data_IF_943498551582
#
_entry.id   IF_943498551582
#
_cell.length_a   1.000
_cell.length_b   1.000
_cell.length_c   1.000
_cell.angle_alpha   90.00
_cell.angle_beta   90.00
_cell.angle_gamma   90.00
#
_symmetry.space_group_name_H-M   'P 1'
#
loop_
_entity.id
_entity.type
_entity.pdbx_description
1 polymer ?
#
# COMPACT_ATOMS: atom_id res chain seq x y z
N UNK A 1 8.17 14.74 -15.51
CA UNK A 1 6.89 14.93 -14.19
C UNK A 1 7.64 14.22 -12.85
N UNK A 2 7.25 15.02 -11.67
CA UNK A 2 7.81 14.98 -10.36
C UNK A 2 7.68 13.56 -10.09
N UNK A 3 8.86 12.45 -9.69
CA UNK A 3 8.43 11.47 -9.20
C UNK A 3 7.90 11.61 -7.62
N UNK A 4 6.67 10.66 -7.61
CA UNK A 4 6.11 10.59 -6.38
C UNK A 4 6.98 10.33 -4.97
N UNK A 5 8.13 9.11 -5.57
CA UNK A 5 9.20 8.82 -4.70
C UNK A 5 10.10 9.29 -4.30
N UNK A 6 10.62 10.30 -4.72
CA UNK A 6 11.68 11.64 -5.23
C UNK A 6 11.59 12.64 -3.94
N UNK A 7 9.84 12.34 -2.81
CA UNK A 7 10.28 13.05 -1.96
C UNK A 7 10.25 12.32 -0.36
N UNK A 8 11.04 11.31 -0.49
CA UNK A 8 10.87 10.56 0.35
C UNK A 8 12.06 10.67 0.73
N UNK A 9 12.22 10.65 2.28
CA UNK A 9 13.25 10.91 3.30
C UNK A 9 14.59 10.20 2.40
N UNK A 10 15.44 11.03 2.14
CA UNK A 10 16.83 10.50 1.58
C UNK A 10 17.38 9.52 2.66
N UNK A 11 16.54 9.60 4.56
CA UNK A 11 17.16 8.25 5.30
C UNK A 11 16.86 7.08 4.99
N UNK A 12 16.06 7.26 3.96
CA UNK A 12 15.43 5.27 3.58
C UNK A 12 16.42 4.56 3.00
N UNK A 13 16.66 3.87 3.06
CA UNK A 13 17.61 2.71 2.43
C UNK A 13 17.88 2.02 1.49
N UNK A 14 18.11 2.26 -0.05
CA UNK A 14 18.55 1.94 -1.40
C UNK A 14 19.03 0.75 -1.56
N UNK A 15 18.34 -0.53 -1.57
CA UNK A 15 19.16 -1.39 -2.22
C UNK A 15 18.92 -2.11 -3.76
N UNK A 16 19.48 -2.83 -4.81
CA UNK A 16 19.52 -3.31 -5.89
C UNK A 16 19.00 -4.60 -5.16
N UNK A 17 17.66 -4.83 -6.22
CA UNK A 17 16.98 -5.84 -6.27
C UNK A 17 17.36 -7.06 -7.11
N UNK A 18 18.09 -7.69 -6.68
CA UNK A 18 18.81 -9.16 -7.22
C UNK A 18 18.19 -10.75 -7.03
N UNK A 19 16.69 -10.57 -6.75
CA UNK A 19 15.85 -11.56 -6.61
C UNK A 19 15.28 -12.09 -5.25
N UNK A 20 14.26 -12.73 -5.35
CA UNK A 20 13.21 -13.08 -3.96
C UNK A 20 14.35 -13.67 -2.73
N UNK A 21 15.49 -14.20 -3.03
CA UNK A 21 16.09 -14.98 -1.36
C UNK A 21 16.93 -13.64 -1.12
N UNK A 22 17.89 -12.72 -1.91
CA UNK A 22 18.34 -11.12 -1.23
C UNK A 22 17.07 -10.39 -0.79
N UNK A 23 16.20 -10.56 -1.73
CA UNK A 23 14.75 -9.53 -0.96
C UNK A 23 14.74 -10.10 0.50
N UNK A 24 14.23 -11.05 0.57
CA UNK A 24 13.40 -11.58 1.66
C UNK A 24 14.97 -11.51 3.15
N UNK A 25 16.29 -12.19 2.60
CA UNK A 25 17.32 -11.68 3.85
C UNK A 25 16.90 -9.95 4.12
N UNK A 26 16.71 -9.36 3.02
CA UNK A 26 16.93 -7.49 3.34
C UNK A 26 15.59 -7.35 4.20
N UNK A 27 14.59 -7.94 4.23
CA UNK A 27 13.26 -7.48 4.78
C UNK A 27 13.70 -8.14 6.06
N UNK A 28 13.93 -9.61 6.46
CA UNK A 28 14.04 -10.30 7.76
C UNK A 28 14.92 -9.25 8.52
N UNK A 29 16.16 -9.12 7.97
CA UNK A 29 17.29 -8.10 8.95
C UNK A 29 16.41 -6.61 9.40
N UNK A 30 15.84 -6.22 7.90
CA UNK A 30 15.42 -4.90 8.26
C UNK A 30 14.08 -4.75 9.79
N UNK A 31 13.22 -5.80 9.39
CA UNK A 31 11.91 -6.67 10.52
C UNK A 31 12.89 -6.80 12.15
N UNK A 32 13.83 -7.55 11.91
CA UNK A 32 14.36 -7.71 13.20
C UNK A 32 14.88 -6.38 14.00
N UNK A 33 15.61 -5.08 13.21
CA UNK A 33 16.41 -4.24 13.31
C UNK A 33 15.62 -3.37 14.49
N UNK A 34 13.87 -3.34 13.47
CA UNK A 34 13.05 -2.61 13.85
C UNK A 34 11.97 -3.24 14.80
N UNK A 35 11.90 -4.41 15.19
CA UNK A 35 11.30 -5.03 16.18
C UNK A 35 12.25 -4.97 17.79
N UNK A 36 13.46 -4.93 17.24
CA UNK A 36 14.07 -4.19 18.65
C UNK A 36 14.61 -2.91 18.68
N UNK A 37 14.14 -2.07 18.05
CA UNK A 37 13.93 -0.87 18.82
C UNK A 37 15.57 -0.07 18.19
N UNK A 38 15.97 -0.73 16.92
CA UNK A 38 17.56 -0.29 16.57
C UNK A 38 17.59 0.79 16.50
N UNK A 39 18.16 2.26 16.53
CA UNK A 39 18.99 3.76 16.35
C UNK A 39 18.63 3.12 14.72
N UNK A 40 17.59 4.10 14.24
CA UNK A 40 17.58 4.15 12.84
C UNK A 40 17.14 3.37 11.85
N UNK A 41 16.23 2.41 12.68
CA UNK A 41 15.57 1.51 12.02
C UNK A 41 14.34 2.01 11.23
N UNK A 42 13.95 1.74 9.76
CA UNK A 42 13.38 2.34 9.17
C UNK A 42 12.01 1.75 8.48
N UNK A 43 10.86 2.30 8.62
CA UNK A 43 9.65 0.75 8.57
C UNK A 43 9.67 0.90 7.09
N UNK A 44 10.71 1.35 6.54
CA UNK A 44 10.40 1.35 5.07
C UNK A 44 11.68 0.88 4.32
N UNK A 45 11.74 -0.10 3.02
CA UNK A 45 12.81 0.00 2.35
C UNK A 45 12.09 0.44 0.84
N UNK A 46 13.55 0.58 -0.04
CA UNK A 46 13.49 0.93 -1.31
C UNK A 46 14.32 -0.41 -1.91
N UNK A 47 14.01 -0.69 -3.08
CA UNK A 47 14.57 -1.26 -3.85
C UNK A 47 14.83 -0.78 -5.49
N UNK A 48 15.83 -0.78 -6.14
CA UNK A 48 15.94 -0.51 -7.44
C UNK A 48 15.92 -1.80 -8.10
N UNK A 49 14.43 -1.47 -9.20
CA UNK A 49 14.08 -2.71 -9.84
C UNK A 49 13.39 -1.96 -11.03
N UNK A 50 14.21 -2.72 -12.43
CA UNK A 50 13.23 -2.48 -13.54
C UNK A 50 12.05 -2.98 -13.49
N UNK A 51 11.01 -2.13 -13.93
CA UNK A 51 9.59 -3.04 -14.54
C UNK A 51 9.33 -4.23 -14.80
N UNK A 52 9.93 -4.83 -15.89
CA UNK A 52 9.99 -5.99 -16.19
C UNK A 52 10.08 -7.00 -14.62
N UNK A 53 11.35 -7.19 -14.53
CA UNK A 53 11.48 -7.85 -12.81
C UNK A 53 10.33 -7.49 -12.01
N UNK A 54 9.91 -6.08 -11.62
CA UNK A 54 9.11 -6.24 -10.90
C UNK A 54 7.55 -6.85 -11.04
N UNK A 55 7.27 -6.77 -12.65
CA UNK A 55 6.13 -6.89 -13.19
C UNK A 55 5.76 -8.90 -13.08
N UNK A 56 7.16 -9.69 -13.41
CA UNK A 56 6.93 -11.05 -13.04
C UNK A 56 7.13 -11.57 -11.04
N UNK A 57 8.00 -10.43 -10.68
CA UNK A 57 8.26 -11.16 -9.63
C UNK A 57 7.02 -10.22 -8.42
N UNK A 58 6.46 -9.11 -8.72
CA UNK A 58 5.45 -8.70 -7.82
C UNK A 58 4.01 -8.52 -8.44
N UNK A 59 3.86 -8.35 -9.86
CA UNK A 59 2.29 -8.23 -10.28
C UNK A 59 1.68 -9.30 -10.19
N UNK A 60 2.37 -10.30 -10.91
CA UNK A 60 1.62 -11.36 -11.80
C UNK A 60 2.25 -12.58 -11.41
N UNK A 61 2.55 -13.15 -10.00
CA UNK A 61 3.10 -14.00 -8.95
C UNK A 61 2.21 -13.71 -7.65
N UNK A 62 1.95 -15.15 -7.34
CA UNK A 62 1.17 -15.97 -5.90
C UNK A 62 2.58 -15.96 -5.35
N UNK A 63 4.25 -15.09 -5.32
CA UNK A 63 4.91 -15.88 -4.38
C UNK A 63 5.17 -14.92 -3.33
N UNK A 64 5.86 -15.40 -2.27
CA UNK A 64 5.68 -15.20 -0.97
C UNK A 64 5.93 -13.25 -0.42
N UNK A 65 6.88 -12.88 -1.93
CA UNK A 65 7.45 -11.22 -1.56
C UNK A 65 6.09 -10.57 -2.22
N UNK A 66 5.26 -11.06 -3.19
CA UNK A 66 4.25 -10.74 -3.99
C UNK A 66 3.59 -9.09 -2.88
N UNK A 67 3.83 -9.49 -1.79
CA UNK A 67 2.73 -9.31 -0.82
C UNK A 67 3.36 -8.05 0.29
N UNK A 68 4.30 -7.72 -0.45
CA UNK A 68 5.04 -6.70 0.96
C UNK A 68 5.26 -5.39 -0.08
N UNK A 69 4.84 -5.26 -1.64
CA UNK A 69 5.19 -3.97 -2.01
C UNK A 69 3.87 -3.28 -1.84
N UNK A 70 4.85 -1.92 -1.87
CA UNK A 70 2.76 -0.51 -1.34
C UNK A 70 3.17 0.05 -2.97
N UNK A 71 4.13 0.34 -3.46
CA UNK A 71 4.29 1.29 -4.34
C UNK A 71 5.33 1.03 -5.30
N UNK A 72 5.12 2.01 -6.47
CA UNK A 72 6.44 1.14 -7.79
C UNK A 72 6.43 2.39 -8.50
N UNK A 73 7.35 3.32 -8.66
CA UNK A 73 7.56 4.32 -9.70
C UNK A 73 8.30 3.63 -11.13
N UNK A 74 7.79 3.78 -11.96
CA UNK A 74 8.74 3.18 -13.02
C UNK A 74 9.42 4.09 -13.89
N UNK A 75 8.98 5.30 -13.87
CA UNK A 75 10.08 6.15 -13.94
C UNK A 75 10.97 6.20 -13.26
N UNK A 76 11.59 5.82 -12.25
CA UNK A 76 12.82 6.07 -11.58
C UNK A 76 13.28 4.29 -11.16
N UNK A 77 12.08 3.28 -11.26
CA UNK A 77 12.85 2.15 -11.39
C UNK A 77 12.77 1.39 -9.98
N UNK A 78 12.05 2.43 -8.65
CA UNK A 78 12.20 2.16 -7.91
C UNK A 78 10.53 1.35 -6.96
N UNK A 79 10.90 0.45 -6.44
CA UNK A 79 9.82 -0.07 -5.68
C UNK A 79 9.93 -0.18 -3.85
N UNK A 80 8.73 0.40 -3.25
CA UNK A 80 8.86 1.52 -2.23
C UNK A 80 7.89 -0.46 -1.17
N UNK A 81 8.80 -0.49 -0.47
CA UNK A 81 8.34 -2.22 0.63
C UNK A 81 7.87 -0.90 2.03
N UNK A 82 6.90 -1.58 2.69
CA UNK A 82 6.93 -1.19 4.01
C UNK A 82 7.08 -2.39 5.18
N UNK A 83 7.28 -2.67 6.08
CA UNK A 83 7.71 -3.30 6.85
C UNK A 83 6.57 -3.42 8.12
N UNK A 84 5.98 -3.99 7.94
CA UNK A 84 3.91 -4.23 8.37
C UNK A 84 4.38 -3.64 9.80
N UNK A 85 3.94 -2.23 10.52
CA UNK A 85 4.40 -1.97 11.74
C UNK A 85 2.46 -1.66 12.36
N UNK A 86 2.35 -1.17 12.89
CA UNK A 86 1.10 -0.83 13.88
C UNK A 86 -1.07 -0.35 12.58
N UNK A 87 -0.01 -0.04 11.30
CA UNK A 87 -1.07 0.72 10.93
C UNK A 87 -1.90 -0.12 10.39
N UNK A 88 -0.91 -1.61 9.65
CA UNK A 88 -2.08 -2.49 9.50
C UNK A 88 -3.11 -3.33 10.09
N UNK A 89 -2.91 -3.08 11.95
CA UNK A 89 -4.02 -3.48 12.36
C UNK A 89 -4.57 -2.26 12.63
N UNK A 90 -4.44 -0.85 11.94
CA UNK A 90 -5.40 0.11 12.68
C UNK A 90 -6.33 0.16 11.36
N UNK A 91 -5.95 0.15 9.87
CA UNK A 91 -6.89 -0.05 8.73
C UNK A 91 -8.10 -1.34 8.74
N UNK A 92 -6.93 -2.64 9.75
CA UNK A 92 -8.35 -3.69 10.24
C UNK A 92 -9.08 -2.85 11.24
N UNK A 93 -8.25 -2.44 12.17
CA UNK A 93 -9.56 -1.70 13.41
C UNK A 93 -10.64 -1.24 12.98
N UNK A 94 -10.21 -0.04 11.98
CA UNK A 94 -11.21 0.74 11.30
C UNK A 94 -12.60 0.13 10.30
N UNK A 95 -11.75 -1.11 9.32
CA UNK A 95 -12.70 -1.91 9.53
C UNK A 95 -13.99 -2.52 10.24
N UNK A 96 -13.12 -3.48 11.17
CA UNK A 96 -14.59 -3.44 11.99
C UNK A 96 -15.34 -2.48 12.82
N UNK A 97 -14.84 -1.62 12.55
CA UNK A 97 -15.69 -0.04 13.29
C UNK A 97 -16.54 0.22 11.88
N UNK A 98 -16.18 0.66 10.60
CA UNK A 98 -17.19 0.11 10.08
C UNK A 98 -17.98 -0.48 9.59
N UNK A 99 -17.23 -2.03 9.73
CA UNK A 99 -18.44 -3.27 9.38
C UNK A 99 -19.65 -3.05 10.57
N UNK A 100 -19.50 -2.51 11.75
CA UNK A 100 -20.01 -2.30 13.25
C UNK A 100 -20.86 -1.22 12.88
N UNK A 101 -20.72 -0.40 12.49
CA UNK A 101 -22.05 1.26 12.20
C UNK A 101 -22.75 0.69 10.86
N UNK A 102 -22.59 -0.51 10.11
CA UNK A 102 -23.15 -0.70 8.78
C UNK A 102 -23.98 -2.46 9.35
N UNK A 103 -24.09 -2.66 10.19
CA UNK A 103 -24.45 -3.73 10.91
C UNK A 103 -26.20 -3.48 11.15
N UNK A 104 -26.36 -2.33 12.22
CA UNK A 104 -27.53 -1.90 12.36
C UNK A 104 -28.40 -1.64 10.69
N UNK A 105 -27.64 -1.29 10.09
CA UNK A 105 -28.88 -1.34 8.52
C UNK A 105 -28.96 -2.26 7.68
N UNK A 106 -28.38 -3.64 7.86
CA UNK A 106 -27.96 -4.55 7.11
C UNK A 106 -27.08 -4.01 6.07
N UNK A 107 -26.08 -3.37 5.75
CA UNK A 107 -25.81 -2.78 4.90
C UNK A 107 -24.34 -3.38 4.35
N UNK A 108 -23.57 -4.08 5.60
CA UNK A 108 -22.32 -4.68 6.02
C UNK A 108 -22.68 -6.00 5.21
N UNK A 109 -23.70 -6.89 4.94
CA UNK A 109 -23.72 -7.76 3.65
C UNK A 109 -23.54 -7.41 2.59
N UNK A 110 -23.90 -6.05 2.23
CA UNK A 110 -24.02 -5.70 0.69
C UNK A 110 -22.49 -5.20 0.34
N UNK A 111 -21.63 -4.63 1.05
CA UNK A 111 -20.34 -4.94 0.95
C UNK A 111 -19.15 -5.68 0.76
N UNK A 112 -18.54 -5.66 0.00
CA UNK A 112 -17.27 -6.25 -0.55
C UNK A 112 -16.45 -5.39 -0.11
N UNK A 113 -15.05 -6.32 0.47
CA UNK A 113 -13.50 -5.78 1.16
C UNK A 113 -12.89 -5.93 0.02
N UNK A 114 -11.38 -5.31 0.03
CA UNK A 114 -10.21 -5.66 -1.05
C UNK A 114 -9.03 -5.59 -0.72
N UNK A 115 -8.20 -5.63 -0.14
CA UNK A 115 -6.84 -5.69 0.72
C UNK A 115 -5.93 -5.61 -0.54
N UNK A 116 -5.15 -4.72 -0.69
CA UNK A 116 -4.12 -4.70 -1.40
C UNK A 116 -4.30 -4.26 -3.04
N UNK A 117 -5.16 -3.55 -2.85
CA UNK A 117 -5.76 -3.23 -4.41
C UNK A 117 -4.73 -2.42 -5.20
N UNK A 118 -4.12 -2.71 -5.84
CA UNK A 118 -3.08 -2.21 -6.91
C UNK A 118 -3.74 -1.09 -7.91
N UNK A 119 -3.44 0.28 -7.47
CA UNK A 119 -4.27 1.45 -8.47
C UNK A 119 -2.84 1.63 -9.10
N UNK A 120 -3.13 1.61 -10.34
CA UNK A 120 -2.37 2.41 -11.73
C UNK A 120 -2.62 3.96 -11.51
N UNK A 121 -1.43 4.56 -11.48
CA UNK A 121 -1.29 6.00 -10.83
C UNK A 121 -1.30 7.04 -12.42
N UNK A 122 -0.35 6.23 -13.43
CA UNK A 122 -0.40 7.09 -14.86
C UNK A 122 0.02 5.80 -15.70
N UNK A 123 0.20 6.63 -16.71
CA UNK A 123 -0.04 5.04 -18.26
C UNK A 123 1.03 5.20 -18.84
N UNK A 124 2.11 5.21 -17.46
CA UNK A 124 3.89 4.82 -17.55
C UNK A 124 4.11 3.34 -16.79
N UNK A 125 2.83 2.98 -15.98
CA UNK A 125 2.99 1.24 -15.47
C UNK A 125 3.42 2.01 -14.02
N UNK A 126 3.34 3.41 -13.39
CA UNK A 126 3.46 3.60 -11.69
C UNK A 126 2.52 3.11 -11.10
N UNK A 127 2.43 2.52 -10.20
CA UNK A 127 0.98 1.82 -9.42
C UNK A 127 1.30 1.90 -8.01
N UNK A 128 0.47 1.93 -6.61
CA UNK A 128 0.44 1.91 -5.89
C UNK A 128 -0.35 1.01 -5.18
N UNK A 129 -0.44 0.53 -3.74
CA UNK A 129 -1.21 -0.78 -3.14
C UNK A 129 -2.19 -0.03 -2.50
N UNK A 130 -3.22 0.19 -2.51
CA UNK A 130 -4.06 1.29 -1.34
C UNK A 130 -3.93 -0.45 -0.22
N UNK A 131 -4.30 0.72 1.68
CA UNK A 131 -3.98 -0.04 2.84
C UNK A 131 -5.41 -0.92 3.01
N UNK A 132 -6.96 -0.49 2.36
CA UNK A 132 -8.25 -1.43 2.47
C UNK A 132 -8.75 -0.29 1.13
N UNK A 133 -9.55 -1.44 0.98
CA UNK A 133 -10.98 -0.76 0.13
C UNK A 133 -11.95 -1.21 0.61
N UNK A 134 -13.00 -0.75 -0.22
CA UNK A 134 -14.12 -1.50 0.01
C UNK A 134 -15.39 -0.98 -1.35
N UNK A 135 -16.40 -1.96 -1.60
CA UNK A 135 -17.15 -1.75 -2.45
C UNK A 135 -18.60 -2.06 -2.71
N UNK A 136 -19.30 -1.63 -3.59
CA UNK A 136 -20.77 -2.55 -3.42
C UNK A 136 -20.29 -3.83 -3.97
N UNK A 137 -20.86 -5.05 -3.59
CA UNK A 137 -21.06 -6.69 -4.13
C UNK A 137 -21.91 -6.04 -5.34
N UNK A 138 -23.05 -5.54 -5.20
CA UNK A 138 -23.48 -5.28 -6.88
C UNK A 138 -23.42 -3.76 -6.84
N UNK A 139 -22.50 -3.63 -7.76
CA UNK A 139 -21.94 -2.16 -8.09
C UNK A 139 -23.23 -1.63 -9.48
N UNK A 140 -23.47 -0.46 -9.68
CA UNK A 140 -24.29 0.38 -10.24
C UNK A 140 -23.92 -0.12 -11.78
N UNK A 141 -25.01 -0.31 -12.84
CA UNK A 141 -24.56 -0.37 -13.78
C UNK A 141 -23.38 0.25 -14.80
N UNK A 142 -22.32 0.02 -15.70
CA UNK A 142 -20.79 0.23 -15.70
C UNK A 142 -20.01 0.64 -14.88
N UNK A 143 -19.83 -0.02 -13.35
CA UNK A 143 -19.00 0.16 -12.69
C UNK A 143 -18.36 -1.50 -12.64
N UNK A 144 -17.25 -1.28 -12.84
CA UNK A 144 -16.34 -2.49 -12.76
C UNK A 144 -16.47 -3.39 -11.08
N UNK A 145 -16.77 -4.36 -11.00
CA UNK A 145 -16.39 -5.27 -9.89
C UNK A 145 -15.14 -5.61 -9.14
N UNK A 146 -13.73 -5.42 -9.96
CA UNK A 146 -12.87 -5.35 -9.68
C UNK A 146 -12.12 -4.46 -9.41
N UNK A 147 -12.44 -3.16 -8.56
CA UNK A 147 -12.12 -1.94 -8.49
C UNK A 147 -12.94 -1.33 -6.97
N UNK A 148 -12.13 -1.58 -6.14
CA UNK A 148 -13.01 -0.76 -4.59
C UNK A 148 -13.59 0.54 -5.42
N UNK A 149 -14.99 1.19 -4.63
CA UNK A 149 -15.15 2.28 -4.79
C UNK A 149 -14.24 3.46 -3.47
N UNK A 150 -14.28 3.17 -2.71
CA UNK A 150 -13.74 3.49 -1.35
C UNK A 150 -12.39 2.94 -1.13
N UNK A 151 -11.01 3.51 -1.33
CA UNK A 151 -9.87 3.30 -0.40
C UNK A 151 -9.29 4.07 0.80
N UNK A 152 -8.75 3.25 1.76
CA UNK A 152 -8.41 4.14 2.87
C UNK A 152 -6.75 3.94 2.42
N UNK A 153 -6.28 4.84 2.79
CA UNK A 153 -5.03 5.20 3.03
C UNK A 153 -4.61 6.07 4.10
N UNK A 154 -3.79 5.09 4.51
CA UNK A 154 -3.55 5.17 6.16
C UNK A 154 -2.17 6.01 6.40
N UNK A 155 -2.17 7.29 7.18
CA UNK A 155 -0.75 8.29 6.97
C UNK A 155 -0.24 8.88 8.40
N UNK A 156 0.70 8.25 8.93
CA UNK A 156 1.06 8.79 10.29
C UNK A 156 2.39 9.80 9.60
N UNK A 157 1.91 11.15 10.36
CA UNK A 157 2.58 12.07 10.24
C UNK A 157 3.23 12.51 11.94
N UNK A 158 4.68 12.79 11.88
CA UNK A 158 5.76 12.67 12.45
C UNK A 158 6.14 14.12 12.75
N UNK A 159 5.30 15.12 13.09
CA UNK A 159 5.94 16.42 13.47
C UNK A 159 7.27 16.37 14.59
N UNK A 160 8.25 17.11 13.83
CA UNK A 160 9.37 17.09 14.72
C UNK A 160 9.18 18.08 16.22
N UNK A 161 7.84 18.53 16.83
CA UNK A 161 7.95 19.29 17.85
C UNK A 161 6.29 18.72 18.61
N UNK A 162 6.88 18.18 19.67
CA UNK A 162 5.45 17.92 21.09
C UNK A 162 4.85 16.91 20.64
N UNK A 163 4.68 15.67 20.74
CA UNK A 163 4.27 14.56 21.64
C UNK A 163 3.01 14.28 20.66
N UNK A 164 2.27 14.36 19.63
CA UNK A 164 1.33 14.28 18.49
C UNK A 164 1.66 13.49 17.90
N UNK A 165 1.78 12.30 17.48
CA UNK A 165 1.40 11.46 16.08
C UNK A 165 0.22 11.71 15.68
N UNK A 166 0.29 12.79 14.57
CA UNK A 166 -1.28 13.04 14.27
C UNK A 166 -1.17 11.89 12.41
N UNK A 167 -2.49 11.13 13.01
CA UNK A 167 -2.57 10.20 11.87
C UNK A 167 -4.06 10.78 11.06
N UNK A 168 -3.49 10.90 9.72
CA UNK A 168 -4.69 11.14 9.01
C UNK A 168 -5.16 9.99 8.15
N UNK A 169 -6.09 10.13 8.10
CA UNK A 169 -6.99 8.88 7.53
C UNK A 169 -7.28 9.52 6.16
N UNK A 170 -6.68 9.44 4.99
CA UNK A 170 -7.66 9.50 3.67
C UNK A 170 -8.19 8.64 3.05
N UNK A 171 -9.72 8.81 2.74
CA UNK A 171 -10.54 7.96 1.75
C UNK A 171 -10.88 8.61 0.24
N UNK A 172 -10.13 7.99 -0.22
CA UNK A 172 -10.69 7.97 -2.06
C UNK A 172 -11.61 7.79 -2.47
N UNK A 173 -12.58 8.51 -2.80
CA UNK A 173 -13.63 7.81 -4.13
C UNK A 173 -13.02 7.56 -5.56
N UNK A 174 -12.63 6.37 -5.52
CA UNK A 174 -12.03 6.11 -7.22
C UNK A 174 -13.28 6.17 -7.71
N UNK A 175 -12.91 6.98 -8.68
CA UNK A 175 -14.24 7.24 -9.97
C UNK A 175 -13.61 6.51 -11.22
N UNK A 176 -14.08 5.71 -11.89
CA UNK A 176 -13.67 4.82 -12.61
C UNK A 176 -13.93 5.18 -14.22
N UNK A 177 -13.11 5.46 -14.94
CA UNK A 177 -13.50 6.24 -16.16
C UNK A 177 -14.59 5.62 -17.33
N UNK A 178 -15.87 6.06 -17.51
CA UNK A 178 -16.41 5.71 -18.20
C UNK A 178 -16.15 5.49 -19.99
N UNK A 179 -15.37 5.06 -20.03
CA UNK A 179 -14.74 4.67 -21.52
C UNK A 179 -15.97 3.80 -21.97
N UNK A 180 -16.53 3.78 -22.96
CA UNK A 180 -17.65 3.39 -23.76
C UNK A 180 -17.64 2.03 -24.39
#
# INVERSE_FOLDING_TARGET
MASFLEELPRTIKKYPYNGEKQFLEIFDQAYDNLRNGTPDASEYLLFEIDQETFSRDFLHTDSDISRFWTSYDASQQLLLIQIGTLEHSQATAFNHSLVAALEPMGLHMALQTYSGVTIIVDSTGSCKQGDHGWGPIRPPPGRSRKWPTVVLEGASSASESESRSSYYVTASICMSDTSS
#
